data_IF_451036366690
#
_entry.id   IF_451036366690
#
_cell.length_a   1.000
_cell.length_b   1.000
_cell.length_c   1.000
_cell.angle_alpha   90.00
_cell.angle_beta   90.00
_cell.angle_gamma   90.00
#
_symmetry.space_group_name_H-M   'P 1'
#
loop_
_entity.id
_entity.type
_entity.pdbx_description
1 polymer ?
#
# COMPACT_ATOMS: atom_id res chain seq x y z
N UNK A 1 -27.11 12.76 -24.93
CA UNK A 1 -26.86 12.57 -24.49
C UNK A 1 -26.13 12.33 -24.08
N UNK A 2 -25.72 12.76 -23.86
CA UNK A 2 -25.18 12.24 -23.37
C UNK A 2 -24.62 12.22 -22.85
N UNK A 3 -24.03 12.65 -22.93
CA UNK A 3 -24.24 12.67 -22.26
C UNK A 3 -23.42 13.04 -21.70
N UNK A 4 -23.37 13.47 -21.76
CA UNK A 4 -23.07 13.61 -20.39
C UNK A 4 -23.53 13.16 -19.73
N UNK A 5 -23.51 12.74 -19.78
CA UNK A 5 -23.34 12.81 -18.62
C UNK A 5 -22.35 12.14 -18.00
N UNK A 6 -21.99 12.02 -18.20
CA UNK A 6 -20.90 11.48 -17.71
C UNK A 6 -20.52 12.15 -17.43
N UNK A 7 -20.48 12.72 -17.51
CA UNK A 7 -19.71 13.12 -16.84
C UNK A 7 -19.50 13.44 -16.31
N UNK A 8 -19.98 13.17 -16.22
CA UNK A 8 -20.07 13.62 -15.25
C UNK A 8 -19.63 12.86 -14.00
N UNK A 9 -19.90 12.65 -14.64
CA UNK A 9 -19.46 12.19 -13.42
C UNK A 9 -18.94 11.74 -13.04
N UNK A 10 -19.43 12.54 -13.24
CA UNK A 10 -18.14 12.37 -12.45
C UNK A 10 -17.72 12.35 -11.91
N UNK A 11 -18.05 12.36 -11.97
CA UNK A 11 -17.76 13.09 -11.36
C UNK A 11 -17.71 13.26 -10.45
N UNK A 12 -17.76 13.82 -10.32
CA UNK A 12 -17.80 14.28 -9.30
C UNK A 12 -17.55 14.55 -8.58
N UNK A 13 -18.04 14.50 -8.30
CA UNK A 13 -18.49 14.10 -7.20
C UNK A 13 -17.18 13.79 -6.49
N UNK A 14 -17.38 13.21 -6.70
CA UNK A 14 -16.31 12.73 -6.20
C UNK A 14 -15.57 13.40 -6.06
N UNK A 15 -15.31 14.12 -6.47
CA UNK A 15 -14.65 14.78 -6.54
C UNK A 15 -14.40 16.19 -5.99
N UNK A 16 -14.98 16.36 -5.30
CA UNK A 16 -14.87 17.12 -4.59
C UNK A 16 -14.09 17.09 -2.91
N UNK A 17 -13.97 15.52 -2.91
CA UNK A 17 -13.18 15.07 -2.17
C UNK A 17 -11.86 14.81 -2.25
N UNK A 18 -10.78 14.56 -2.10
CA UNK A 18 -9.37 14.39 -2.28
C UNK A 18 -9.59 12.93 -2.78
N UNK A 19 -9.02 12.53 -3.98
CA UNK A 19 -9.13 11.41 -4.10
C UNK A 19 -8.26 10.53 -3.76
N UNK A 20 -8.39 9.46 -2.67
CA UNK A 20 -7.24 8.54 -1.95
C UNK A 20 -7.09 7.32 -2.56
N UNK A 21 -5.75 7.11 -3.45
CA UNK A 21 -5.46 6.17 -3.28
C UNK A 21 -5.51 4.43 -2.72
N UNK A 22 -6.19 3.55 -3.25
CA UNK A 22 -6.24 2.53 -2.21
C UNK A 22 -4.97 1.72 -3.03
N UNK A 23 -4.20 1.22 -1.71
CA UNK A 23 -3.29 0.34 -1.22
C UNK A 23 -4.02 -1.10 -1.46
N UNK A 24 -4.19 -1.98 -2.13
CA UNK A 24 -5.03 -3.17 -1.65
C UNK A 24 -4.40 -4.46 -2.00
N UNK A 25 -4.33 -5.56 -0.68
CA UNK A 25 -4.00 -6.42 -0.67
C UNK A 25 -4.40 -7.59 -0.85
N UNK A 26 -4.77 -8.65 -1.89
CA UNK A 26 -5.17 -9.64 -1.74
C UNK A 26 -5.54 -10.64 -1.44
N UNK A 27 -5.08 -10.76 -0.28
CA UNK A 27 -4.72 -12.26 0.67
C UNK A 27 -4.50 -11.50 2.07
N UNK A 28 -5.37 -12.36 2.78
CA UNK A 28 -5.76 -12.16 3.95
C UNK A 28 -4.17 -12.62 4.82
N UNK A 29 -3.36 -13.20 4.68
CA UNK A 29 -2.43 -13.45 5.48
C UNK A 29 -1.85 -12.56 5.45
N UNK A 30 -1.52 -11.17 4.60
CA UNK A 30 -0.77 -10.13 5.77
C UNK A 30 -1.40 -9.10 6.75
N UNK A 31 -2.81 -9.67 6.69
CA UNK A 31 -3.65 -8.24 7.68
C UNK A 31 -3.00 -8.92 8.97
N UNK A 32 -2.59 -9.69 9.58
CA UNK A 32 -1.27 -9.31 10.80
C UNK A 32 -0.32 -8.62 10.76
N UNK A 33 0.19 -8.74 9.87
CA UNK A 33 1.19 -8.37 9.79
C UNK A 33 0.83 -6.76 9.62
N UNK A 34 -0.11 -6.33 8.60
CA UNK A 34 -0.60 -4.94 8.46
C UNK A 34 -0.49 -4.39 9.80
N UNK A 35 -1.22 -5.20 10.66
CA UNK A 35 -2.26 -4.52 11.61
C UNK A 35 -1.09 -4.06 12.80
N UNK A 36 -0.33 -4.82 12.52
CA UNK A 36 1.05 -5.11 14.03
C UNK A 36 2.03 -3.90 13.43
N UNK A 37 2.00 -3.88 12.39
CA UNK A 37 3.20 -2.67 11.95
C UNK A 37 4.17 -3.23 11.08
N UNK A 38 4.09 -4.67 10.88
CA UNK A 38 5.51 -5.84 10.45
C UNK A 38 5.60 -5.19 9.08
N UNK A 39 4.76 -5.24 8.26
CA UNK A 39 4.44 -4.78 6.49
C UNK A 39 4.90 -3.49 6.66
N UNK A 40 5.52 -3.45 6.39
CA UNK A 40 6.21 -1.74 5.82
C UNK A 40 6.11 -1.68 4.42
N UNK A 41 6.09 -2.62 3.49
CA UNK A 41 6.58 -2.45 2.00
C UNK A 41 5.70 -3.33 1.71
N UNK A 42 5.70 -2.96 0.03
CA UNK A 42 5.44 -4.31 -0.80
C UNK A 42 5.46 -3.74 -2.07
N UNK A 43 6.05 -5.05 -2.82
CA UNK A 43 6.76 -5.15 -3.72
C UNK A 43 5.81 -5.55 -4.55
N UNK A 44 5.46 -4.53 -5.87
CA UNK A 44 4.48 -4.50 -6.71
C UNK A 44 4.71 -4.99 -7.99
N UNK A 45 4.27 -6.12 -8.84
CA UNK A 45 5.04 -6.17 -10.42
C UNK A 45 4.99 -4.75 -11.52
N UNK A 46 5.45 -4.80 -12.43
CA UNK A 46 5.57 -3.72 -13.18
C UNK A 46 6.04 -2.18 -12.50
N UNK A 47 5.82 -1.33 -13.30
CA UNK A 47 6.22 0.08 -13.16
C UNK A 47 4.72 0.69 -12.74
N UNK A 48 4.59 0.92 -11.32
CA UNK A 48 3.25 1.63 -10.42
C UNK A 48 3.83 2.91 -9.93
N UNK A 49 5.11 3.43 -10.63
CA UNK A 49 5.55 5.22 -10.02
C UNK A 49 4.20 5.96 -10.23
N UNK A 50 3.38 5.96 -11.69
CA UNK A 50 2.31 7.01 -12.07
C UNK A 50 1.00 6.66 -11.26
N UNK A 51 0.86 5.07 -10.27
CA UNK A 51 -0.03 5.06 -9.33
C UNK A 51 0.45 5.42 -8.05
N UNK A 52 1.43 5.32 -7.53
CA UNK A 52 1.69 5.52 -6.31
C UNK A 52 2.94 6.76 -6.27
N UNK A 53 2.95 7.55 -5.53
CA UNK A 53 3.87 8.87 -5.18
C UNK A 53 4.14 9.04 -3.77
N UNK A 54 5.42 9.51 -3.34
CA UNK A 54 6.10 9.84 -2.11
C UNK A 54 5.22 10.63 -1.55
N UNK A 55 5.21 10.48 -0.35
CA UNK A 55 3.95 11.34 0.39
C UNK A 55 2.95 11.70 0.48
N UNK A 56 1.98 10.56 -0.48
CA UNK A 56 1.02 10.67 -0.80
C UNK A 56 0.01 9.81 -0.28
N UNK A 57 -1.14 10.48 0.80
CA UNK A 57 -1.53 9.38 1.44
C UNK A 57 -2.80 8.06 0.53
N UNK A 58 -2.25 6.89 1.50
CA UNK A 58 -3.18 6.02 1.05
C UNK A 58 -4.17 5.35 1.71
N UNK A 59 -5.05 4.42 1.48
CA UNK A 59 -6.05 3.88 1.97
C UNK A 59 -5.51 1.96 2.10
N UNK A 60 -5.11 1.90 3.16
CA UNK A 60 -5.02 0.61 2.99
C UNK A 60 -5.90 -0.56 2.98
N UNK A 61 -6.01 -1.74 2.78
CA UNK A 61 -7.02 -2.34 2.50
C UNK A 61 -6.91 -4.05 2.02
N UNK A 62 -7.95 -5.05 2.41
CA UNK A 62 -7.49 -6.36 1.87
C UNK A 62 -9.20 -6.70 1.62
N UNK A 63 -8.22 -7.45 0.32
CA UNK A 63 -9.89 -8.00 -0.85
C UNK A 63 -9.46 -8.58 -1.82
N UNK A 64 -10.27 -9.58 -1.87
CA UNK A 64 -10.05 -10.37 -3.18
C UNK A 64 -10.73 -9.70 -4.19
N UNK A 65 -10.72 -10.19 -5.21
CA UNK A 65 -11.55 -9.91 -6.60
C UNK A 65 -12.78 -10.10 -6.33
N UNK A 66 -14.00 -9.22 -6.56
CA UNK A 66 -15.36 -9.46 -6.01
C UNK A 66 -16.09 -9.68 -4.72
N UNK A 67 -14.84 -9.48 -3.96
CA UNK A 67 -14.95 -9.28 -2.35
C UNK A 67 -14.81 -7.93 -1.71
N UNK A 68 -16.21 -7.49 -0.93
CA UNK A 68 -15.51 -6.34 -0.43
C UNK A 68 -14.33 -6.05 0.10
N UNK A 69 -13.60 -5.41 0.23
CA UNK A 69 -12.47 -4.66 0.64
C UNK A 69 -12.76 -4.22 2.16
N UNK A 70 -11.91 -4.67 2.98
CA UNK A 70 -11.24 -4.59 4.55
C UNK A 70 -10.81 -3.00 4.50
N UNK A 71 -11.07 -2.30 5.12
CA UNK A 71 -10.16 -0.49 5.48
C UNK A 71 -9.14 -1.94 6.34
N UNK A 72 -7.96 -1.61 6.82
CA UNK A 72 -7.08 -1.65 7.46
C UNK A 72 -6.64 -0.20 8.33
N UNK A 73 -6.13 0.45 7.41
CA UNK A 73 -5.61 2.04 7.90
C UNK A 73 -5.18 3.00 7.09
N UNK A 74 -5.10 4.08 7.07
CA UNK A 74 -4.79 5.03 6.46
C UNK A 74 -3.26 5.30 6.71
N UNK A 75 -2.35 5.67 5.41
CA UNK A 75 -0.78 5.20 5.38
C UNK A 75 -0.63 6.68 4.51
N UNK A 76 0.75 7.01 4.72
CA UNK A 76 1.46 7.39 4.29
C UNK A 76 2.59 6.82 3.06
N UNK A 77 2.89 7.07 1.94
CA UNK A 77 4.49 6.70 1.20
C UNK A 77 5.29 7.64 1.38
N UNK A 78 6.27 6.39 1.91
CA UNK A 78 7.84 7.07 1.90
C UNK A 78 8.15 7.29 0.89
N UNK A 79 8.26 6.16 0.27
CA UNK A 79 9.23 6.19 -0.48
C UNK A 79 8.93 5.15 -2.12
N UNK A 80 8.79 5.27 -3.39
CA UNK A 80 8.40 4.78 -4.35
C UNK A 80 9.80 4.51 -4.97
N UNK A 81 10.37 3.17 -5.47
CA UNK A 81 11.40 2.86 -6.25
C UNK A 81 10.72 2.03 -7.63
N UNK A 82 11.56 2.05 -8.85
CA UNK A 82 11.44 0.69 -9.53
C UNK A 82 12.89 0.61 -9.83
N UNK A 83 12.53 -0.82 -9.80
CA UNK A 83 13.87 -1.84 -9.89
C UNK A 83 13.91 -2.98 -10.86
N UNK A 84 14.79 -3.70 -11.42
CA UNK A 84 13.99 -4.87 -11.56
C UNK A 84 14.45 -5.99 -10.51
N UNK A 85 13.41 -7.08 -10.39
CA UNK A 85 13.75 -7.83 -8.77
C UNK A 85 14.60 -7.82 -8.66
N UNK A 86 15.99 -8.74 -9.59
CA UNK A 86 17.17 -9.25 -9.43
C UNK A 86 17.78 -8.05 -8.23
N UNK A 87 17.35 -7.15 -8.11
CA UNK A 87 18.27 -5.41 -7.86
C UNK A 87 17.64 -5.90 -6.14
N UNK A 88 16.78 -6.05 -6.06
CA UNK A 88 15.82 -6.11 -4.35
C UNK A 88 16.89 -6.42 -3.79
N UNK A 89 17.19 -6.05 -2.40
CA UNK A 89 17.73 -6.25 -1.47
C UNK A 89 17.26 -7.48 -0.45
N UNK A 90 17.92 -8.72 0.28
CA UNK A 90 16.86 -9.34 0.75
C UNK A 90 16.15 -8.39 2.44
N UNK A 91 16.49 -7.41 2.53
CA UNK A 91 15.67 -6.41 3.88
C UNK A 91 14.46 -6.12 2.93
N UNK A 92 14.69 -6.08 1.16
CA UNK A 92 13.40 -5.36 1.18
C UNK A 92 12.66 -6.47 0.79
N UNK A 93 12.97 -7.60 0.39
CA UNK A 93 12.28 -9.26 0.27
C UNK A 93 11.24 -9.01 1.82
N UNK A 94 12.04 -8.92 2.55
CA UNK A 94 11.75 -8.93 3.97
C UNK A 94 10.43 -7.86 4.70
N UNK A 95 10.73 -6.68 4.02
CA UNK A 95 10.22 -5.83 4.62
C UNK A 95 8.81 -6.43 3.72
N UNK A 96 8.44 -6.56 2.46
CA UNK A 96 7.12 -7.09 1.94
C UNK A 96 6.56 -8.19 2.84
N UNK A 97 7.28 -9.06 2.99
CA UNK A 97 6.80 -10.30 3.63
C UNK A 97 7.84 -10.88 4.54
N UNK A 98 7.61 -10.81 5.97
CA UNK A 98 8.86 -11.06 6.52
C UNK A 98 9.23 -12.73 6.95
N UNK A 99 8.17 -13.61 6.18
CA UNK A 99 8.98 -15.18 6.07
C UNK A 99 9.83 -15.17 4.93
N UNK A 100 9.70 -14.40 3.99
CA UNK A 100 10.82 -14.47 3.02
C UNK A 100 12.26 -14.30 3.43
N UNK A 101 12.80 -14.91 2.43
CA UNK A 101 14.10 -14.69 2.52
C UNK A 101 15.23 -14.25 1.28
N UNK A 102 14.60 -15.20 0.07
CA UNK A 102 14.90 -15.43 -1.46
C UNK A 102 14.07 -15.12 -2.36
N UNK A 103 14.55 -14.50 -3.10
CA UNK A 103 14.10 -14.33 -4.60
C UNK A 103 13.18 -14.74 -5.04
N UNK A 104 13.35 -16.34 -4.85
CA UNK A 104 12.67 -17.36 -5.74
C UNK A 104 11.55 -17.33 -4.79
N UNK A 105 11.19 -17.24 -3.29
CA UNK A 105 9.81 -17.62 -2.76
C UNK A 105 9.64 -16.29 -3.14
N UNK A 106 9.58 -14.92 -3.59
CA UNK A 106 9.08 -13.88 -3.69
C UNK A 106 8.66 -14.24 -5.47
N UNK A 107 8.96 -14.46 -5.80
CA UNK A 107 8.53 -14.89 -7.46
C UNK A 107 7.72 -15.94 -7.68
N UNK A 108 7.78 -17.16 -6.77
CA UNK A 108 6.59 -18.10 -6.60
C UNK A 108 5.12 -17.25 -5.92
N UNK A 109 5.69 -16.18 -5.19
CA UNK A 109 4.61 -15.84 -4.88
C UNK A 109 3.97 -14.50 -5.79
N UNK A 110 4.22 -13.90 -6.37
CA UNK A 110 4.05 -12.83 -7.47
C UNK A 110 3.80 -13.58 -8.80
N UNK A 111 3.83 -14.63 -9.06
CA UNK A 111 3.85 -15.47 -9.91
C UNK A 111 2.24 -16.26 -9.28
N UNK A 112 1.95 -16.30 -8.57
CA UNK A 112 0.59 -16.94 -7.70
C UNK A 112 -0.76 -15.81 -7.87
N UNK A 113 0.04 -14.51 -7.69
CA UNK A 113 -0.92 -13.34 -7.56
C UNK A 113 -1.01 -12.60 -9.07
N UNK A 114 -0.68 -12.63 -9.69
CA UNK A 114 -0.14 -12.05 -11.25
C UNK A 114 -0.94 -13.20 -12.06
N UNK A 115 -0.71 -14.07 -12.03
CA UNK A 115 -1.36 -15.19 -12.58
C UNK A 115 0.08 -15.67 -14.32
N UNK A 116 1.00 -15.42 -13.98
CA UNK A 116 2.33 -15.21 -14.92
C UNK A 116 3.47 -15.32 -14.55
N UNK A 117 4.11 -15.90 -15.73
CA UNK A 117 5.87 -16.18 -15.03
C UNK A 117 6.41 -14.86 -15.16
N UNK A 118 7.02 -14.89 -14.08
CA UNK A 118 7.93 -13.64 -13.35
C UNK A 118 9.09 -13.86 -13.05
N UNK A 119 10.17 -13.53 -13.68
CA UNK A 119 11.50 -13.90 -13.69
C UNK A 119 12.53 -12.09 -13.33
N UNK A 120 13.56 -12.65 -12.97
CA UNK A 120 14.53 -11.98 -11.99
C UNK A 120 14.93 -10.20 -12.62
N UNK A 121 14.41 -10.67 -14.47
CA UNK A 121 14.42 -9.38 -14.96
C UNK A 121 13.25 -8.55 -15.08
N UNK A 122 12.31 -8.93 -14.48
CA UNK A 122 11.26 -8.13 -14.54
C UNK A 122 11.34 -7.30 -13.71
N UNK A 123 10.45 -5.93 -13.99
CA UNK A 123 10.64 -4.56 -13.87
C UNK A 123 9.30 -4.69 -12.57
N UNK A 124 9.63 -4.59 -11.22
CA UNK A 124 8.90 -4.20 -9.68
C UNK A 124 9.04 -3.05 -9.69
N UNK A 125 7.94 -2.17 -8.39
CA UNK A 125 7.87 -0.97 -7.55
C UNK A 125 7.78 -1.71 -6.27
N UNK A 126 8.78 -1.20 -5.90
CA UNK A 126 8.82 -1.23 -4.25
C UNK A 126 8.03 0.14 -3.46
N UNK A 127 7.18 -0.29 -3.02
CA UNK A 127 6.56 0.91 -1.87
C UNK A 127 6.40 0.64 -0.60
N UNK A 128 7.24 1.52 0.00
CA UNK A 128 7.14 1.82 1.12
C UNK A 128 6.40 2.62 1.87
N UNK A 129 6.02 2.13 2.97
CA UNK A 129 4.39 3.11 3.61
C UNK A 129 4.68 3.21 5.23
N UNK A 130 3.95 4.42 6.21
CA UNK A 130 4.22 4.76 7.27
C UNK A 130 2.49 4.49 8.13
N UNK A 131 2.05 3.93 8.89
CA UNK A 131 0.64 3.87 8.98
C UNK A 131 0.91 5.30 9.74
N UNK A 132 -0.47 6.08 9.38
CA UNK A 132 -0.71 7.34 10.21
C UNK A 132 -1.60 7.15 11.51
N UNK A 133 -0.76 7.46 12.09
CA UNK A 133 -1.71 7.54 13.30
C UNK A 133 -2.47 8.54 13.93
N UNK A 134 -3.91 7.97 13.85
CA UNK A 134 -4.76 9.06 14.31
C UNK A 134 -5.18 8.98 15.96
N UNK A 135 -5.38 10.30 16.31
CA UNK A 135 -5.74 10.19 17.42
C UNK A 135 -6.85 11.07 18.03
N UNK A 136 -8.36 10.70 17.22
CA UNK A 136 -9.10 11.09 17.55
C UNK A 136 -9.80 12.03 18.52
N UNK A 137 -9.16 12.08 19.73
CA UNK A 137 -9.84 13.10 20.57
C UNK A 137 -8.45 13.39 21.36
N UNK A 138 -7.76 12.39 21.11
CA UNK A 138 -6.56 12.68 21.32
C UNK A 138 -5.86 13.19 20.97
N UNK A 139 -5.82 13.46 19.39
CA UNK A 139 -4.86 14.49 19.13
C UNK A 139 -4.63 14.99 20.06
N UNK A 140 -5.30 15.87 20.72
CA UNK A 140 -5.22 17.12 21.15
C UNK A 140 -4.47 16.54 22.60
N UNK A 141 -4.93 15.18 23.23
CA UNK A 141 -4.60 14.89 24.36
C UNK A 141 -2.97 14.38 24.23
N UNK A 142 -3.00 14.01 23.07
CA UNK A 142 -1.18 13.24 22.97
C UNK A 142 -0.44 14.81 23.09
N UNK A 143 -0.89 15.45 22.38
CA UNK A 143 -0.04 16.94 22.49
C UNK A 143 0.22 17.55 23.62
N UNK A 144 -0.94 17.38 24.54
CA UNK A 144 -0.46 17.98 25.80
C UNK A 144 0.06 16.97 26.25
N UNK A 145 -0.17 15.74 26.10
CA UNK A 145 1.06 14.66 26.59
C UNK A 145 2.16 14.95 26.32
N UNK A 146 2.07 15.63 25.59
CA UNK A 146 3.38 15.52 25.51
C UNK A 146 4.17 16.45 25.72
N UNK A 147 3.15 17.05 25.76
CA UNK A 147 3.36 17.87 26.06
C UNK A 147 3.17 17.83 27.18
N UNK A 148 3.29 17.55 27.73
CA UNK A 148 3.09 17.03 28.66
C UNK A 148 3.39 16.20 29.05
N UNK A 149 3.54 15.70 28.95
CA UNK A 149 3.56 15.35 29.58
C UNK A 149 4.22 15.39 30.00
N UNK A 150 4.28 15.67 29.65
CA UNK A 150 4.63 15.34 30.23
C UNK A 150 5.13 15.52 30.93
N UNK A 151 5.03 15.89 30.71
CA UNK A 151 5.07 15.68 31.52
C UNK A 151 4.59 15.73 32.39
#
# INVERSE_FOLDING_TARGET
>A
MGARWRTWIKSPKTDSLPFVQVLNFYSTIFADELKRGRKTATIRLGDKSGKYRKNQAVLVTIGYQYSPRERIFEAVIDQVEVMRLAELSPRDIKHDNPEFRRHEELINFLEQIYGRTVSMDDTVTVVRFSQILENPTGMTEAMKGFGGAQN
#
